data_IF_869855943815
#
_entry.id   IF_869855943815
#
_cell.length_a   1.000
_cell.length_b   1.000
_cell.length_c   1.000
_cell.angle_alpha   90.00
_cell.angle_beta   90.00
_cell.angle_gamma   90.00
#
_symmetry.space_group_name_H-M   'P 1'
#
loop_
_entity.id
_entity.type
_entity.pdbx_description
1 polymer ?
#
# COMPACT_ATOMS: atom_id res chain seq x y z
N UNK A 1 -10.38 4.75 20.30
CA UNK A 1 -9.81 3.79 19.83
C UNK A 1 -10.19 2.96 18.67
N UNK A 2 -9.16 3.14 17.58
CA UNK A 2 -9.50 2.43 16.31
C UNK A 2 -9.72 1.29 16.37
N UNK A 3 -11.07 0.68 15.81
CA UNK A 3 -10.88 -0.78 15.55
C UNK A 3 -10.60 -1.44 14.28
N UNK A 4 -9.34 -2.29 14.75
CA UNK A 4 -8.54 -2.74 13.56
C UNK A 4 -9.34 -4.07 12.51
N UNK A 5 -10.30 -4.41 12.59
CA UNK A 5 -11.04 -5.12 11.97
C UNK A 5 -11.77 -4.32 10.86
N UNK A 6 -12.83 -3.30 11.66
CA UNK A 6 -13.18 -2.44 11.17
C UNK A 6 -12.35 -1.52 9.69
N UNK A 7 -11.07 -1.08 10.24
CA UNK A 7 -10.05 -0.51 9.64
C UNK A 7 -9.44 -1.57 7.72
N UNK A 8 -9.39 -2.91 8.55
CA UNK A 8 -9.17 -3.73 7.48
C UNK A 8 -9.92 -3.96 6.86
N UNK A 9 -11.47 -3.99 7.13
CA UNK A 9 -12.42 -4.16 5.63
C UNK A 9 -12.35 -2.70 5.17
N UNK A 10 -12.21 -1.13 5.63
CA UNK A 10 -12.08 -0.49 4.74
C UNK A 10 -10.85 -0.44 3.93
N UNK A 11 -9.79 -1.03 4.36
CA UNK A 11 -8.51 -0.89 3.16
C UNK A 11 -8.56 -1.66 1.92
N UNK A 12 -9.71 -3.04 2.74
CA UNK A 12 -10.43 -3.62 1.34
C UNK A 12 -11.04 -3.23 1.05
N UNK A 13 -12.10 -2.19 0.64
CA UNK A 13 -12.68 -1.62 0.12
C UNK A 13 -11.82 -0.51 -0.84
N UNK A 14 -11.19 -0.01 -0.46
CA UNK A 14 -9.60 0.79 -1.06
C UNK A 14 -9.22 -0.01 -2.03
N UNK A 15 -8.32 -1.22 -1.66
CA UNK A 15 -7.95 -1.90 -3.30
C UNK A 15 -8.61 -2.55 -3.90
N UNK A 16 -9.92 -2.89 -3.99
CA UNK A 16 -11.01 -3.49 -4.68
C UNK A 16 -10.97 -1.95 -5.58
N UNK A 17 -12.07 -0.81 -5.01
CA UNK A 17 -12.27 0.29 -5.33
C UNK A 17 -11.19 0.46 -6.79
N UNK A 18 -10.15 0.66 -5.95
CA UNK A 18 -8.95 0.59 -7.19
C UNK A 18 -8.37 -0.36 -7.91
N UNK A 19 -8.96 -1.50 -8.21
CA UNK A 19 -8.83 -3.27 -9.30
C UNK A 19 -7.39 -2.71 -9.01
N UNK A 20 -6.92 -2.71 -7.18
CA UNK A 20 -5.39 -3.49 -7.02
C UNK A 20 -5.31 -4.51 -6.54
N UNK A 21 -4.09 -5.56 -6.64
CA UNK A 21 -3.66 -6.60 -5.64
C UNK A 21 -2.88 -5.52 -4.22
N UNK A 22 -3.17 -6.57 -3.63
CA UNK A 22 -2.18 -6.52 -2.23
C UNK A 22 -0.48 -5.76 -2.22
N UNK A 23 -0.34 -6.26 -2.96
CA UNK A 23 1.53 -5.88 -3.63
C UNK A 23 1.48 -4.61 -4.52
N UNK A 24 0.43 -4.52 -5.04
CA UNK A 24 0.74 -3.19 -5.90
C UNK A 24 -0.22 -2.33 -5.07
N UNK A 25 -0.68 -2.59 -4.46
CA UNK A 25 -1.23 -1.12 -3.24
C UNK A 25 -0.31 -0.91 -2.67
N UNK A 26 0.45 -1.28 -1.44
CA UNK A 26 1.51 -1.69 -1.21
C UNK A 26 2.84 -1.00 -1.70
N UNK A 27 3.07 -1.27 -2.78
CA UNK A 27 4.34 -0.74 -3.71
C UNK A 27 4.18 0.59 -4.08
N UNK A 28 2.54 1.23 -4.07
CA UNK A 28 2.02 2.32 -4.55
C UNK A 28 2.04 3.45 -3.35
N UNK A 29 2.10 2.33 -2.25
CA UNK A 29 1.86 3.87 -1.13
C UNK A 29 3.44 3.49 -0.61
N UNK A 30 4.16 3.05 -1.27
CA UNK A 30 5.40 2.94 -0.52
C UNK A 30 5.65 2.32 0.76
N UNK A 31 5.38 1.09 1.16
CA UNK A 31 5.26 0.05 2.11
C UNK A 31 5.53 -0.97 1.63
N UNK A 32 6.48 -1.85 3.00
CA UNK A 32 6.70 -3.47 2.61
C UNK A 32 5.38 -4.29 2.40
N UNK A 33 5.25 -5.31 1.26
CA UNK A 33 4.15 -5.62 1.09
C UNK A 33 3.89 -6.79 2.21
N UNK A 34 4.52 -7.24 3.12
CA UNK A 34 4.40 -8.14 4.74
C UNK A 34 3.68 -6.80 5.34
N UNK A 35 3.48 -5.38 5.42
CA UNK A 35 2.88 -4.60 6.55
C UNK A 35 1.63 -5.16 5.75
N UNK A 36 0.86 -4.98 4.80
CA UNK A 36 -0.09 -5.48 4.06
C UNK A 36 -0.74 -6.53 4.53
N UNK A 37 0.12 -7.39 4.57
CA UNK A 37 -0.09 -8.79 4.91
C UNK A 37 -0.97 -9.05 6.26
N UNK A 38 0.29 -8.12 6.84
CA UNK A 38 0.32 -8.31 8.70
C UNK A 38 -0.93 -8.03 8.68
N UNK A 39 -1.67 -6.38 8.12
CA UNK A 39 -2.74 -5.56 8.93
C UNK A 39 -4.30 -6.51 8.48
N UNK A 40 -4.25 -7.10 6.97
CA UNK A 40 -4.82 -7.62 6.55
C UNK A 40 -5.48 -9.10 7.49
N UNK A 41 -4.46 -9.40 8.18
CA UNK A 41 -4.37 -11.05 8.84
C UNK A 41 -4.90 -10.28 10.65
N UNK A 42 -5.23 -9.26 10.64
CA UNK A 42 -5.14 -8.70 12.48
C UNK A 42 -4.12 -8.36 13.34
N UNK A 43 -3.08 -8.74 12.73
CA UNK A 43 -2.22 -9.24 13.89
C UNK A 43 -1.54 -7.37 14.37
N UNK A 44 -1.36 -7.01 13.11
CA UNK A 44 -0.95 -5.29 13.59
C UNK A 44 -2.25 -4.89 13.05
N UNK A 45 -1.26 -3.35 14.37
CA UNK A 45 -2.35 -2.10 14.12
C UNK A 45 -1.60 -1.18 12.73
N UNK A 46 -2.55 -0.32 12.22
CA UNK A 46 -1.87 0.66 11.29
C UNK A 46 -1.07 1.60 11.59
N UNK A 47 0.30 2.56 11.57
CA UNK A 47 1.04 3.01 12.12
C UNK A 47 0.32 4.46 11.76
N UNK A 48 0.66 5.46 12.38
CA UNK A 48 -0.32 7.17 11.61
C UNK A 48 0.60 7.73 10.42
N UNK A 49 1.96 6.89 10.17
CA UNK A 49 3.03 6.97 9.10
C UNK A 49 1.91 6.26 7.73
N UNK A 50 1.99 4.75 7.59
CA UNK A 50 0.97 4.17 7.13
C UNK A 50 -0.81 4.97 6.41
N UNK A 51 -1.49 5.49 7.73
CA UNK A 51 -2.70 6.17 7.41
C UNK A 51 -1.90 7.23 6.37
N UNK A 52 -1.33 8.12 6.81
CA UNK A 52 -1.48 8.88 6.20
C UNK A 52 -0.90 9.12 4.89
N UNK A 53 -0.14 7.91 4.30
CA UNK A 53 0.61 7.83 2.97
C UNK A 53 -0.62 7.17 2.47
N UNK A 54 -1.32 6.41 2.62
CA UNK A 54 -2.68 5.90 2.26
C UNK A 54 -3.76 7.44 2.14
N UNK A 55 -4.22 8.13 2.74
CA UNK A 55 -4.78 9.23 2.14
C UNK A 55 -4.03 10.53 1.18
N UNK A 56 -2.67 10.31 1.37
CA UNK A 56 -1.49 11.17 0.27
C UNK A 56 -1.77 10.82 -1.10
N UNK A 57 -1.90 9.32 -0.98
CA UNK A 57 -1.97 8.28 -2.63
C UNK A 57 -2.79 8.21 -3.19
N UNK A 58 -4.00 8.46 -2.49
CA UNK A 58 -5.75 8.00 -2.60
C UNK A 58 -6.36 9.45 -2.20
N UNK A 59 -6.71 10.61 -2.70
CA UNK A 59 -7.34 11.87 -2.49
C UNK A 59 -8.98 10.99 -2.29
N UNK A 60 -9.39 10.02 -3.04
CA UNK A 60 -11.03 10.04 -2.75
C UNK A 60 -10.98 9.56 -0.88
N UNK A 61 -9.81 9.21 -0.44
CA UNK A 61 -10.13 8.59 0.97
C UNK A 61 -10.13 9.33 2.21
N UNK A 62 -11.07 9.71 2.49
CA UNK A 62 -11.35 9.95 4.08
C UNK A 62 -10.63 9.58 4.90
N UNK A 63 -9.74 10.75 5.82
CA UNK A 63 -8.95 10.09 6.72
C UNK A 63 -10.21 9.43 7.93
N UNK A 64 -10.85 10.46 8.23
CA UNK A 64 -12.40 10.10 9.37
C UNK A 64 -12.76 9.28 8.99
N UNK A 65 -13.26 8.96 7.65
CA UNK A 65 -13.97 7.86 7.36
C UNK A 65 -13.29 6.64 7.12
N UNK A 66 -11.48 6.37 6.66
CA UNK A 66 -10.63 5.24 6.93
C UNK A 66 -10.09 4.85 8.32
N UNK A 67 -10.51 5.98 9.34
CA UNK A 67 -10.30 5.66 10.73
C UNK A 67 -11.49 5.26 11.69
N UNK A 68 -12.69 5.70 11.18
CA UNK A 68 -13.72 5.28 12.20
C UNK A 68 -14.78 5.43 11.72
N UNK A 69 -14.81 5.18 10.29
CA UNK A 69 -15.83 4.58 9.42
C UNK A 69 -17.16 5.31 9.19
N UNK A 70 -17.21 7.05 9.53
CA UNK A 70 -18.08 8.15 9.13
C UNK A 70 -17.24 9.08 8.23
N UNK A 71 -18.52 9.45 7.47
CA UNK A 71 -18.46 9.97 5.98
C UNK A 71 -18.23 8.78 5.46
N UNK A 72 -18.18 9.10 3.37
CA UNK A 72 -18.30 8.17 2.72
C UNK A 72 -16.85 7.78 1.98
N UNK A 73 -16.62 7.10 1.73
CA UNK A 73 -15.40 6.74 0.24
C UNK A 73 -16.19 5.58 -0.84
N UNK A 74 -15.78 6.36 -2.24
CA UNK A 74 -15.00 7.32 -2.61
C UNK A 74 -15.80 8.57 -2.25
N UNK A 75 -15.04 9.73 -2.33
CA UNK A 75 -15.44 11.33 -1.75
C UNK A 75 -16.42 11.62 -3.19
N UNK A 76 -17.56 12.02 -3.13
CA UNK A 76 -18.16 12.43 -4.03
C UNK A 76 -18.24 13.99 -3.66
N UNK A 77 -17.32 14.75 -4.89
CA UNK A 77 -17.18 15.86 -5.60
C UNK A 77 -18.82 16.27 -6.26
N UNK A 78 -20.16 16.75 -4.76
CA UNK A 78 -20.76 17.26 -5.18
C UNK A 78 -20.66 18.57 -5.09
N UNK A 79 -20.65 19.48 -6.24
CA UNK A 79 -20.11 21.19 -6.52
C UNK A 79 -20.76 21.57 -5.43
N UNK A 80 -20.16 22.07 -4.52
CA UNK A 80 -20.78 23.08 -3.22
C UNK A 80 -20.28 25.04 -3.93
N UNK A 81 -22.29 25.09 -3.85
CA UNK A 81 -21.81 26.68 -4.46
C UNK A 81 -20.98 27.20 -3.82
N UNK A 82 -20.07 28.23 -4.05
CA UNK A 82 -18.84 28.52 -3.19
C UNK A 82 -20.03 30.20 -2.78
N UNK A 83 -19.81 30.10 -1.57
CA UNK A 83 -20.43 30.92 -0.71
C UNK A 83 -19.47 31.99 -0.44
N UNK A 84 -19.15 33.14 -1.21
CA UNK A 84 -18.16 34.29 -0.91
C UNK A 84 -18.00 34.32 0.34
N UNK A 85 -16.95 34.47 1.40
CA UNK A 85 -16.25 35.46 1.92
C UNK A 85 -15.23 36.26 1.11
N UNK A 86 -15.36 37.43 1.12
CA UNK A 86 -14.60 38.61 0.56
C UNK A 86 -12.80 38.46 1.31
N UNK A 87 -12.07 38.73 0.51
CA UNK A 87 -11.35 39.82 0.61
C UNK A 87 -10.31 39.50 1.86
N UNK A 88 -8.64 39.30 1.55
CA UNK A 88 -8.01 40.29 1.53
C UNK A 88 -6.94 39.66 0.71
N UNK A 89 -6.45 40.70 0.03
CA UNK A 89 -5.17 40.61 -0.89
C UNK A 89 -3.95 40.51 -0.05
N UNK A 90 -2.83 40.16 -0.58
CA UNK A 90 -1.55 41.04 -0.67
C UNK A 90 -1.07 39.80 -1.46
N UNK A 91 -0.26 40.38 -2.55
CA UNK A 91 0.29 39.57 -4.07
C UNK A 91 1.79 39.42 -3.98
N UNK A 92 2.29 38.27 -5.22
CA UNK A 92 3.59 38.43 -5.53
C UNK A 92 4.94 37.99 -4.75
N UNK A 93 5.49 36.87 -4.93
CA UNK A 93 6.55 37.15 -5.55
C UNK A 93 6.97 35.30 -6.50
N UNK A 94 7.01 35.28 -7.67
CA UNK A 94 7.66 34.27 -8.12
C UNK A 94 9.34 34.32 -8.04
N UNK A 95 9.99 33.37 -8.06
CA UNK A 95 11.11 32.39 -8.51
C UNK A 95 11.27 31.40 -8.65
N UNK A 96 11.70 31.09 -10.02
CA UNK A 96 11.78 30.13 -10.98
C UNK A 96 13.90 29.85 -10.40
N UNK A 97 13.74 28.52 -11.23
CA UNK A 97 15.50 28.53 -11.57
C UNK A 97 15.98 27.01 -10.25
N UNK A 98 16.31 26.12 -10.56
CA UNK A 98 17.19 25.02 -11.76
C UNK A 98 17.34 23.17 -11.50
N UNK A 99 17.18 22.60 -12.12
CA UNK A 99 17.93 21.52 -12.26
C UNK A 99 19.38 21.94 -12.89
N UNK A 100 20.09 21.46 -12.47
CA UNK A 100 21.04 19.69 -13.16
C UNK A 100 21.01 18.48 -11.92
N UNK A 101 20.36 17.52 -12.01
CA UNK A 101 21.69 16.33 -12.04
C UNK A 101 23.03 16.32 -11.05
N UNK A 102 22.94 15.42 -10.38
CA UNK A 102 23.89 14.17 -9.75
C UNK A 102 23.48 13.02 -9.71
N UNK A 103 23.49 12.31 -10.88
CA UNK A 103 23.73 10.73 -10.90
C UNK A 103 24.52 10.08 -9.52
N UNK A 104 23.66 9.31 -8.82
CA UNK A 104 24.04 8.53 -8.14
C UNK A 104 23.38 6.87 -7.61
N UNK A 105 23.91 6.66 -9.10
CA UNK A 105 24.31 5.34 -9.49
C UNK A 105 25.49 5.10 -9.61
N UNK A 106 26.17 4.90 -8.57
CA UNK A 106 27.54 4.16 -9.10
C UNK A 106 27.42 3.69 -7.99
N UNK A 107 27.28 1.87 -7.63
CA UNK A 107 27.52 0.43 -7.39
C UNK A 107 27.08 -0.44 -7.44
N UNK A 108 27.47 -1.71 -7.90
CA UNK A 108 26.82 -2.67 -7.52
C UNK A 108 27.96 -3.37 -6.48
N UNK A 109 27.11 -3.75 -5.01
CA UNK A 109 27.63 -4.67 -4.40
C UNK A 109 26.73 -5.92 -4.28
N UNK A 110 26.98 -7.08 -5.15
CA UNK A 110 26.47 -8.40 -5.19
C UNK A 110 27.41 -8.99 -3.86
N UNK A 111 26.19 -8.78 -2.80
CA UNK A 111 26.87 -10.38 -1.68
C UNK A 111 25.49 -11.27 -1.93
N UNK A 112 26.09 -12.14 -2.12
CA UNK A 112 25.78 -14.03 -2.35
C UNK A 112 25.97 -14.22 -0.83
N UNK A 113 24.88 -14.35 0.20
CA UNK A 113 25.20 -15.52 1.25
C UNK A 113 23.51 -15.80 1.52
N UNK A 114 23.69 -16.99 1.19
CA UNK A 114 22.80 -18.29 2.26
C UNK A 114 21.35 -18.17 2.10
N UNK A 115 20.80 -18.91 0.41
CA UNK A 115 19.57 -19.41 0.35
C UNK A 115 18.94 -20.39 1.92
N UNK A 116 18.79 -19.69 2.45
CA UNK A 116 18.35 -20.75 3.57
C UNK A 116 17.41 -21.71 3.00
N UNK A 117 17.31 -23.06 2.69
CA UNK A 117 16.53 -24.31 2.70
C UNK A 117 16.13 -24.46 3.75
N UNK A 118 14.88 -24.44 4.19
CA UNK A 118 14.30 -25.36 5.51
C UNK A 118 14.21 -26.34 5.39
N UNK A 119 14.80 -26.68 6.36
CA UNK A 119 14.73 -27.93 6.67
C UNK A 119 13.34 -28.79 6.71
N UNK A 120 13.01 -29.79 5.45
CA UNK A 120 11.21 -29.86 5.51
C UNK A 120 11.39 -31.39 6.73
N UNK A 121 10.55 -30.86 7.79
CA UNK A 121 10.35 -31.89 9.04
C UNK A 121 10.05 -33.28 8.51
N UNK A 122 10.68 -33.99 9.18
CA UNK A 122 10.05 -35.26 8.88
C UNK A 122 9.26 -35.75 9.48
N UNK A 123 7.69 -35.15 9.15
CA UNK A 123 6.75 -35.61 9.58
C UNK A 123 5.78 -36.47 8.77
N UNK A 124 5.50 -37.57 9.08
CA UNK A 124 5.05 -39.03 8.13
C UNK A 124 3.55 -38.13 7.78
N UNK A 125 3.91 -39.15 5.82
CA UNK A 125 2.84 -39.10 5.10
C UNK A 125 1.58 -37.95 5.11
N UNK A 126 2.01 -36.94 4.53
CA UNK A 126 1.52 -35.96 4.09
C UNK A 126 1.40 -36.02 2.92
N UNK A 127 -0.15 -36.35 2.53
CA UNK A 127 -0.42 -36.07 0.79
C UNK A 127 -0.15 -34.79 0.14
N UNK A 128 0.78 -34.39 -0.83
CA UNK A 128 0.84 -33.00 -1.16
C UNK A 128 -0.66 -32.85 -2.21
N UNK A 129 -1.02 -31.54 -1.89
CA UNK A 129 -2.25 -31.06 -2.36
C UNK A 129 -2.03 -30.15 -3.95
N UNK A 130 -1.02 -29.46 -3.95
CA UNK A 130 -0.48 -28.70 -4.44
C UNK A 130 1.23 -28.24 -4.55
N UNK A 131 1.58 -27.76 -5.70
CA UNK A 131 3.13 -27.33 -5.99
C UNK A 131 2.63 -26.29 -6.71
N UNK A 132 3.54 -24.95 -6.35
CA UNK A 132 3.54 -23.90 -7.61
C UNK A 132 5.20 -23.46 -7.71
N UNK A 133 5.61 -23.71 -8.57
CA UNK A 133 7.06 -23.37 -9.12
C UNK A 133 7.16 -21.60 -9.73
N UNK A 134 7.67 -20.84 -9.20
CA UNK A 134 8.08 -19.62 -9.52
C UNK A 134 9.79 -19.56 -10.58
N UNK A 135 9.53 -19.07 -11.37
CA UNK A 135 10.70 -19.21 -12.31
C UNK A 135 11.11 -17.34 -11.98
N UNK A 136 12.76 -17.09 -12.96
CA UNK A 136 13.54 -15.70 -12.44
C UNK A 136 12.44 -14.93 -13.32
N UNK A 137 11.87 -15.13 -14.71
CA UNK A 137 11.25 -14.41 -15.29
C UNK A 137 10.21 -13.60 -14.89
N UNK A 138 9.71 -14.16 -13.92
CA UNK A 138 8.16 -14.22 -13.11
C UNK A 138 7.17 -14.94 -13.31
N UNK A 139 7.27 -15.95 -14.28
CA UNK A 139 6.40 -17.06 -14.78
C UNK A 139 5.99 -18.08 -13.65
N UNK A 140 5.03 -18.64 -13.45
CA UNK A 140 4.55 -19.47 -12.57
C UNK A 140 4.02 -21.20 -13.21
N UNK A 141 4.15 -22.46 -12.80
CA UNK A 141 3.27 -23.27 -12.87
C UNK A 141 2.97 -23.78 -11.67
N UNK A 142 1.53 -24.12 -11.57
CA UNK A 142 0.60 -25.21 -10.79
C UNK A 142 0.38 -26.38 -11.22
N UNK A 143 0.91 -26.97 -10.63
CA UNK A 143 0.06 -28.85 -10.34
C UNK A 143 -0.28 -28.91 -9.24
N UNK A 144 -1.73 -29.19 -9.38
CA UNK A 144 -2.44 -30.06 -8.31
C UNK A 144 -2.81 -31.48 -8.66
N UNK A 145 -3.37 -32.17 -7.59
CA UNK A 145 -3.47 -34.01 -7.08
C UNK A 145 -4.69 -34.47 -7.13
#
# INVERSE_FOLDING_TARGET
>A
MVNTKEFTNRLQEIIEYYDLTASSFADKIEVGRSSISHLLSGRNKPSLEFVMKIVKTFPEVELYWLLNGKGTFPKTETPIPSENLGTSSSAKASQKITKPENDLFSNPDIHLENKYIPKLSNKADKKISKVIIFYEDGTFDAFEN
#
